data_IF_386853092303
#
_entry.id   IF_386853092303
#
_cell.length_a   1.000
_cell.length_b   1.000
_cell.length_c   1.000
_cell.angle_alpha   90.00
_cell.angle_beta   90.00
_cell.angle_gamma   90.00
#
_symmetry.space_group_name_H-M   'P 1'
#
loop_
_entity.id
_entity.type
_entity.pdbx_description
1 polymer ?
#
# COMPACT_ATOMS: atom_id res chain seq x y z
N UNK A 1 -11.73 30.45 6.61
CA UNK A 1 -12.36 30.59 5.17
C UNK A 1 -11.53 30.63 4.07
N UNK A 2 -10.45 30.86 3.94
CA UNK A 2 -9.09 30.92 2.91
C UNK A 2 -9.01 29.79 2.67
N UNK A 3 -8.83 28.18 3.10
CA UNK A 3 -8.05 26.79 2.41
C UNK A 3 -9.14 25.96 1.31
N UNK A 4 -10.09 27.37 1.19
CA UNK A 4 -11.48 26.62 0.05
C UNK A 4 -10.40 27.32 -1.53
N UNK A 5 -10.37 28.40 -1.42
CA UNK A 5 -10.04 29.14 -2.53
C UNK A 5 -8.77 28.67 -3.35
N UNK A 6 -8.33 27.94 -2.63
CA UNK A 6 -6.97 27.36 -3.16
C UNK A 6 -7.29 25.94 -3.68
N UNK A 7 -8.05 25.47 -3.42
CA UNK A 7 -8.34 23.59 -4.09
C UNK A 7 -9.34 23.71 -4.76
N UNK A 8 -10.56 25.27 -5.39
CA UNK A 8 -10.75 25.27 -6.38
C UNK A 8 -10.15 25.96 -7.26
N UNK A 9 -9.10 26.64 -7.00
CA UNK A 9 -8.28 27.31 -8.06
C UNK A 9 -7.49 25.52 -9.04
N UNK A 10 -6.85 25.08 -7.71
CA UNK A 10 -6.29 23.95 -8.61
C UNK A 10 -7.31 22.48 -9.25
N UNK A 11 -8.60 22.40 -9.14
CA UNK A 11 -9.56 21.36 -10.04
C UNK A 11 -9.78 22.36 -10.84
N UNK A 12 -9.93 23.49 -10.95
CA UNK A 12 -10.03 24.04 -12.28
C UNK A 12 -8.72 24.00 -13.73
N UNK A 13 -7.67 24.21 -12.98
CA UNK A 13 -6.75 24.32 -13.49
C UNK A 13 -6.46 22.75 -13.89
N UNK A 14 -6.63 21.12 -13.16
CA UNK A 14 -6.08 20.42 -12.85
C UNK A 14 -7.41 19.97 -14.24
N UNK A 15 -8.45 20.24 -14.25
CA UNK A 15 -9.34 20.16 -15.13
C UNK A 15 -9.00 20.78 -16.64
N UNK A 16 -8.44 22.08 -16.64
CA UNK A 16 -8.18 22.17 -18.03
C UNK A 16 -7.12 21.54 -18.96
N UNK A 17 -6.24 21.34 -17.88
CA UNK A 17 -4.48 20.59 -18.14
C UNK A 17 -5.01 19.23 -18.52
N UNK A 18 -6.15 18.50 -18.12
CA UNK A 18 -6.15 16.96 -17.92
C UNK A 18 -5.57 16.29 -17.25
N UNK A 19 -4.34 16.84 -16.22
CA UNK A 19 -3.55 16.54 -15.18
C UNK A 19 -4.05 15.78 -13.69
N UNK A 20 -4.96 16.63 -13.64
CA UNK A 20 -5.66 16.49 -12.22
C UNK A 20 -5.17 17.88 -11.09
N UNK A 21 -5.72 18.29 -9.92
CA UNK A 21 -5.64 19.22 -9.29
C UNK A 21 -4.06 18.84 -8.62
N UNK A 22 -3.99 17.33 -7.84
CA UNK A 22 -2.82 16.70 -6.89
C UNK A 22 -1.95 17.17 -7.44
N UNK A 23 -0.87 17.10 -8.81
CA UNK A 23 0.65 17.82 -8.86
C UNK A 23 0.30 19.08 -9.13
N UNK A 24 -0.76 20.35 -9.50
CA UNK A 24 -0.93 21.56 -9.52
C UNK A 24 -0.91 22.19 -7.97
N UNK A 25 -1.19 21.04 -6.92
CA UNK A 25 -0.88 21.42 -5.70
C UNK A 25 0.22 21.24 -4.85
N UNK A 26 1.05 19.98 -5.25
CA UNK A 26 2.04 19.92 -4.99
C UNK A 26 3.35 20.64 -5.82
N UNK A 27 2.96 21.02 -6.78
CA UNK A 27 3.88 21.97 -7.27
C UNK A 27 3.24 23.32 -6.26
N UNK A 28 2.45 23.95 -6.11
CA UNK A 28 2.46 25.16 -5.35
C UNK A 28 2.96 25.19 -3.87
N UNK A 29 2.76 23.89 -3.23
CA UNK A 29 3.25 23.36 -1.38
C UNK A 29 5.09 23.33 -1.61
N UNK A 30 5.80 22.52 -2.91
CA UNK A 30 7.27 22.26 -3.34
C UNK A 30 8.01 24.07 -3.75
N UNK A 31 6.74 24.75 -4.04
CA UNK A 31 7.44 26.22 -4.33
C UNK A 31 7.37 26.90 -2.61
N UNK A 32 6.91 26.78 -2.01
CA UNK A 32 6.28 27.14 -0.15
C UNK A 32 7.47 26.44 0.37
N UNK A 33 7.60 25.30 0.21
CA UNK A 33 8.33 24.90 1.45
C UNK A 33 10.15 25.18 0.99
N UNK A 34 10.56 25.27 -0.66
CA UNK A 34 11.73 25.34 -0.87
C UNK A 34 12.54 24.45 -0.96
N UNK A 35 14.21 24.65 -0.59
CA UNK A 35 14.77 23.45 -0.49
C UNK A 35 14.85 22.34 -1.37
N UNK A 36 15.09 20.91 -1.04
CA UNK A 36 15.34 19.78 -1.80
C UNK A 36 14.38 19.26 -2.28
N UNK A 37 12.78 19.51 -2.03
CA UNK A 37 11.57 19.46 -3.01
C UNK A 37 11.52 20.23 -3.11
N UNK A 38 11.45 21.64 -3.80
CA UNK A 38 11.24 22.56 -5.11
C UNK A 38 12.44 22.08 -5.64
N UNK A 39 13.47 21.68 -5.89
CA UNK A 39 14.63 21.17 -6.54
C UNK A 39 14.09 20.12 -6.96
N UNK A 40 13.82 18.96 -6.08
CA UNK A 40 13.31 17.61 -7.02
C UNK A 40 11.96 17.90 -7.99
N UNK A 41 11.23 18.57 -7.44
CA UNK A 41 10.05 19.07 -8.44
C UNK A 41 10.58 19.84 -9.73
N UNK A 42 11.30 20.76 -9.60
CA UNK A 42 11.68 21.84 -11.08
C UNK A 42 12.89 20.85 -11.62
N UNK A 43 13.59 19.93 -11.14
CA UNK A 43 14.56 18.90 -11.95
C UNK A 43 13.67 17.72 -12.66
N UNK A 44 12.62 17.41 -12.35
CA UNK A 44 11.50 16.64 -12.92
C UNK A 44 10.74 17.55 -14.09
N UNK A 45 10.40 18.57 -13.35
CA UNK A 45 9.49 19.28 -14.61
C UNK A 45 10.11 19.65 -15.73
N UNK A 46 11.12 20.11 -15.71
CA UNK A 46 12.30 20.29 -16.86
C UNK A 46 13.23 18.91 -16.74
N UNK A 47 13.09 17.86 -16.91
CA UNK A 47 13.20 16.87 -17.63
C UNK A 47 15.00 16.54 -17.60
N UNK A 48 15.46 17.43 -16.29
CA UNK A 48 16.75 17.37 -15.67
C UNK A 48 17.54 16.14 -15.12
N UNK A 49 16.46 15.56 -14.56
CA UNK A 49 16.70 13.99 -13.18
C UNK A 49 16.41 13.24 -14.27
N UNK A 50 16.97 12.20 -14.53
CA UNK A 50 16.32 10.70 -14.81
C UNK A 50 15.57 10.57 -14.11
N UNK A 51 14.42 9.72 -15.15
CA UNK A 51 12.99 8.71 -14.67
C UNK A 51 13.23 7.89 -13.91
N UNK A 52 14.40 7.13 -13.80
CA UNK A 52 14.76 5.90 -12.96
C UNK A 52 14.84 6.37 -11.52
N UNK A 53 15.22 8.14 -10.85
CA UNK A 53 15.05 8.31 -9.80
C UNK A 53 14.02 8.06 -9.04
N UNK A 54 12.83 8.71 -9.71
CA UNK A 54 11.88 7.88 -9.41
C UNK A 54 10.95 7.12 -8.77
N UNK A 55 11.54 6.04 -9.59
CA UNK A 55 11.27 4.85 -9.35
C UNK A 55 12.33 4.25 -8.22
N UNK A 56 13.75 4.91 -8.43
CA UNK A 56 14.49 4.31 -7.01
C UNK A 56 13.70 4.94 -5.87
N UNK A 57 13.68 6.17 -5.81
CA UNK A 57 13.02 6.88 -4.81
C UNK A 57 12.16 6.17 -4.04
N UNK A 58 10.93 5.62 -4.60
CA UNK A 58 9.64 4.78 -4.50
C UNK A 58 10.14 3.46 -4.10
N UNK A 59 11.59 2.77 -4.23
CA UNK A 59 12.38 1.32 -4.03
C UNK A 59 13.18 1.77 -2.88
N UNK A 60 13.48 2.66 -2.92
CA UNK A 60 14.08 3.03 -1.59
C UNK A 60 13.15 3.24 -0.36
N UNK A 61 12.04 4.02 -0.21
CA UNK A 61 10.82 4.33 0.63
C UNK A 61 10.06 2.61 0.75
N UNK A 62 9.89 1.94 -0.26
CA UNK A 62 9.15 0.52 0.18
C UNK A 62 10.63 0.01 1.31
N UNK A 63 11.42 0.07 0.90
CA UNK A 63 12.82 -0.85 1.41
C UNK A 63 12.59 -0.40 3.08
N UNK A 64 12.60 0.84 3.29
CA UNK A 64 12.49 1.90 4.50
C UNK A 64 11.31 0.71 5.39
N UNK A 65 9.91 1.25 4.75
CA UNK A 65 8.84 0.12 5.84
C UNK A 65 9.29 -1.13 5.67
N UNK A 66 9.86 -2.00 4.87
CA UNK A 66 10.06 -2.83 5.11
C UNK A 66 10.81 -2.95 6.45
N UNK A 67 12.32 -2.23 6.49
CA UNK A 67 13.00 -2.46 7.34
C UNK A 67 12.43 -1.98 8.82
N UNK A 68 11.21 -1.04 8.67
CA UNK A 68 10.28 -0.49 10.10
C UNK A 68 10.02 -1.73 10.66
N UNK A 69 9.14 -2.34 9.83
CA UNK A 69 8.62 -3.69 10.02
C UNK A 69 8.73 -4.75 10.96
N UNK A 70 9.96 -4.87 10.07
CA UNK A 70 11.18 -5.97 10.75
C UNK A 70 11.64 -5.46 11.82
N UNK A 71 11.86 -4.06 12.32
CA UNK A 71 12.57 -3.40 13.59
C UNK A 71 11.62 -3.25 14.59
N UNK A 72 10.15 -3.15 14.59
CA UNK A 72 8.99 -3.03 15.03
C UNK A 72 8.96 -4.79 16.01
N UNK A 73 8.76 -5.90 14.44
CA UNK A 73 8.38 -7.27 15.16
C UNK A 73 9.31 -7.27 15.96
N UNK A 74 10.92 -6.96 15.76
CA UNK A 74 11.86 -7.25 16.50
C UNK A 74 11.87 -7.40 18.24
N UNK A 75 11.63 -6.16 18.00
CA UNK A 75 11.15 -5.21 19.65
C UNK A 75 10.12 -5.46 20.07
N UNK A 76 8.48 -5.56 19.19
CA UNK A 76 7.58 -6.35 20.22
C UNK A 76 8.34 -8.07 20.42
N UNK A 77 9.08 -8.72 19.67
CA UNK A 77 9.34 -10.03 20.54
C UNK A 77 9.89 -9.88 21.48
N UNK A 78 11.36 -9.17 21.36
CA UNK A 78 12.19 -8.52 22.72
C UNK A 78 11.67 -8.31 23.76
N UNK A 79 10.29 -7.71 24.05
CA UNK A 79 9.30 -7.48 24.86
C UNK A 79 8.44 -8.30 25.31
N UNK A 80 8.57 -9.16 24.49
CA UNK A 80 7.63 -10.63 25.25
C UNK A 80 8.75 -11.65 25.68
N UNK A 81 9.81 -11.33 25.05
CA UNK A 81 11.16 -12.67 26.11
C UNK A 81 11.27 -12.16 27.21
N UNK A 82 10.77 -10.98 27.80
CA UNK A 82 10.87 -10.68 28.87
C UNK A 82 9.65 -11.10 29.72
N UNK A 83 9.13 -10.98 29.35
CA UNK A 83 7.32 -11.29 29.90
C UNK A 83 7.66 -12.93 30.41
N UNK A 84 7.68 -13.37 31.49
CA UNK A 84 7.67 -14.98 31.60
C UNK A 84 5.96 -15.55 32.28
N UNK A 85 5.06 -15.00 32.14
CA UNK A 85 3.67 -15.37 32.18
C UNK A 85 3.62 -16.73 31.72
N UNK A 86 3.04 -17.62 32.48
CA UNK A 86 3.12 -19.11 31.91
C UNK A 86 1.78 -18.80 30.69
N UNK A 87 1.60 -19.43 29.42
CA UNK A 87 0.49 -20.11 29.25
C UNK A 87 0.14 -21.35 28.77
N UNK A 88 -0.90 -21.75 28.63
CA UNK A 88 -1.39 -23.21 28.82
C UNK A 88 -1.84 -23.57 27.31
N UNK A 89 -1.91 -24.78 27.01
CA UNK A 89 -1.78 -25.70 25.59
C UNK A 89 -3.05 -26.23 25.80
N UNK A 90 -4.38 -26.49 26.72
CA UNK A 90 -5.50 -26.74 26.50
C UNK A 90 -6.02 -27.04 25.85
N UNK A 91 -6.17 -25.34 24.67
CA UNK A 91 -7.25 -25.22 23.71
C UNK A 91 -6.13 -26.34 22.12
N UNK A 92 -5.04 -26.30 22.90
CA UNK A 92 -4.33 -26.97 21.58
C UNK A 92 -4.54 -28.86 21.83
N UNK A 93 -4.46 -29.13 22.39
CA UNK A 93 -4.52 -30.14 23.54
C UNK A 93 -5.83 -31.03 22.81
N UNK A 94 -6.99 -30.43 22.90
CA UNK A 94 -8.61 -30.32 22.48
C UNK A 94 -8.58 -31.02 20.91
N UNK A 95 -8.10 -29.10 20.47
CA UNK A 95 -7.86 -30.10 19.34
C UNK A 95 -7.04 -31.08 18.52
N UNK A 96 -5.55 -31.52 18.76
CA UNK A 96 -5.15 -32.59 18.43
C UNK A 96 -5.84 -33.93 18.99
N UNK A 97 -6.54 -33.88 20.10
CA UNK A 97 -7.33 -34.93 20.75
C UNK A 97 -8.82 -35.04 19.79
N UNK A 98 -9.32 -34.49 19.78
CA UNK A 98 -10.34 -34.14 18.27
C UNK A 98 -10.01 -34.58 17.25
N UNK A 99 -8.76 -34.18 16.65
CA UNK A 99 -8.32 -34.98 15.21
C UNK A 99 -8.05 -36.53 15.28
N UNK A 100 -6.96 -36.86 16.40
CA UNK A 100 -7.04 -38.15 16.83
C UNK A 100 -8.12 -38.91 16.66
N UNK A 101 -9.17 -38.70 17.58
CA UNK A 101 -10.68 -39.14 17.66
C UNK A 101 -11.26 -39.81 16.28
N UNK A 102 -11.31 -38.01 15.85
CA UNK A 102 -11.90 -38.12 14.38
C UNK A 102 -11.18 -39.11 13.53
N UNK A 103 -9.85 -39.29 13.01
CA UNK A 103 -9.15 -40.15 12.71
C UNK A 103 -9.16 -41.61 12.77
N UNK A 104 -10.38 -41.90 13.66
CA UNK A 104 -10.71 -43.38 14.22
C UNK A 104 -12.02 -43.83 14.09
N UNK A 105 -11.86 -45.74 13.51
CA UNK A 105 -13.05 -46.06 13.66
C UNK A 105 -13.66 -46.63 14.88
N UNK A 106 -14.45 -46.81 15.91
CA UNK A 106 -14.23 -47.59 16.85
C UNK A 106 -15.62 -48.94 16.21
N UNK A 107 -14.60 -50.11 15.92
CA UNK A 107 -15.32 -51.41 15.56
C UNK A 107 -16.25 -52.17 16.69
N UNK A 108 -17.37 -53.03 16.68
CA UNK A 108 -18.48 -53.35 17.77
C UNK A 108 -17.82 -54.05 18.47
N UNK A 109 -16.27 -54.35 18.53
CA UNK A 109 -15.61 -55.44 19.07
C UNK A 109 -14.90 -54.40 20.57
N UNK A 110 -15.03 -52.74 20.42
CA UNK A 110 -14.26 -52.04 21.18
C UNK A 110 -13.14 -51.28 19.99
N UNK A 111 -12.61 -52.65 19.43
CA UNK A 111 -11.39 -52.02 18.96
C UNK A 111 -11.62 -50.83 18.18
N UNK A 112 -10.50 -49.69 18.17
CA UNK A 112 -10.41 -48.59 17.36
C UNK A 112 -9.41 -48.91 16.10
N UNK A 113 -9.68 -48.78 14.95
CA UNK A 113 -9.01 -48.95 14.07
C UNK A 113 -8.79 -47.35 12.89
N UNK A 114 -7.46 -46.99 12.43
CA UNK A 114 -7.32 -45.90 11.82
C UNK A 114 -8.00 -45.61 10.22
N UNK A 115 -8.85 -44.82 10.19
CA UNK A 115 -9.19 -44.46 8.78
C UNK A 115 -8.64 -43.81 8.13
N UNK A 116 -7.73 -43.21 8.75
CA UNK A 116 -7.60 -41.81 7.98
C UNK A 116 -6.20 -42.48 6.99
N UNK A 117 -5.73 -41.79 6.10
CA UNK A 117 -4.30 -42.20 5.41
C UNK A 117 -3.14 -42.43 6.24
N UNK A 118 -2.37 -43.19 5.70
CA UNK A 118 -0.96 -43.11 6.12
C UNK A 118 -0.63 -42.03 6.64
N UNK A 119 -0.45 -40.95 5.10
CA UNK A 119 0.51 -39.82 5.50
C UNK A 119 -0.23 -38.59 6.38
N UNK A 120 -1.34 -38.55 6.54
CA UNK A 120 -2.13 -37.84 7.48
C UNK A 120 -1.66 -38.40 9.13
N UNK A 121 -2.03 -39.99 9.19
CA UNK A 121 -1.76 -40.01 10.36
C UNK A 121 0.31 -39.95 10.74
N UNK A 122 0.66 -40.10 9.81
CA UNK A 122 2.28 -39.91 9.99
C UNK A 122 2.21 -37.97 10.32
N UNK A 123 1.71 -37.44 9.95
CA UNK A 123 1.94 -36.12 10.03
C UNK A 123 1.70 -35.52 11.21
N UNK A 124 -0.14 -36.02 11.99
CA UNK A 124 -0.52 -36.14 13.62
C UNK A 124 0.17 -36.47 14.27
N UNK A 125 1.18 -37.63 14.30
CA UNK A 125 2.43 -38.06 15.10
C UNK A 125 3.21 -37.37 14.61
N UNK A 126 3.89 -36.39 13.97
CA UNK A 126 4.89 -35.63 14.05
C UNK A 126 4.60 -34.80 14.81
N UNK A 127 3.26 -33.88 15.00
CA UNK A 127 2.89 -32.84 15.02
C UNK A 127 2.89 -32.76 16.86
N UNK A 128 2.25 -34.16 17.14
CA UNK A 128 2.10 -34.46 18.37
C UNK A 128 3.23 -34.57 19.28
N UNK A 129 4.43 -35.25 18.78
CA UNK A 129 5.50 -35.45 19.32
C UNK A 129 6.60 -34.06 19.87
N UNK A 130 6.19 -32.97 18.34
CA UNK A 130 6.76 -31.75 18.73
C UNK A 130 6.04 -31.02 19.96
N UNK A 131 4.79 -30.93 20.11
CA UNK A 131 3.76 -30.37 21.59
C UNK A 131 4.33 -31.33 22.54
N UNK A 132 4.71 -32.55 22.40
CA UNK A 132 4.98 -33.18 24.20
C UNK A 132 6.52 -32.59 24.26
N UNK A 133 7.49 -32.70 22.72
CA UNK A 133 8.96 -32.13 23.33
C UNK A 133 8.87 -30.76 24.15
N UNK A 134 7.67 -30.29 23.40
CA UNK A 134 7.62 -28.33 24.26
C UNK A 134 7.14 -28.61 25.84
N UNK A 135 6.61 -29.68 25.88
CA UNK A 135 5.89 -29.77 27.21
C UNK A 135 6.63 -30.17 27.94
N UNK A 136 7.47 -30.90 27.86
CA UNK A 136 8.87 -31.63 28.40
C UNK A 136 8.18 -33.45 29.19
N UNK A 137 9.26 -33.51 29.49
CA UNK A 137 9.56 -35.46 29.52
C UNK A 137 8.06 -35.61 30.77
N UNK A 138 7.92 -34.36 31.72
CA UNK A 138 6.71 -34.87 32.83
C UNK A 138 5.03 -33.73 32.77
N UNK A 139 5.48 -33.13 31.58
CA UNK A 139 4.30 -32.22 31.16
C UNK A 139 4.30 -31.07 32.38
N UNK A 140 5.26 -30.66 32.92
CA UNK A 140 5.68 -29.44 34.11
C UNK A 140 6.07 -28.23 33.35
N UNK A 141 7.04 -28.51 31.95
CA UNK A 141 7.27 -27.11 31.75
C UNK A 141 6.44 -25.74 31.41
N UNK A 142 6.82 -24.85 32.04
CA UNK A 142 6.19 -23.69 31.70
C UNK A 142 6.13 -22.79 31.19
N UNK A 143 5.59 -22.89 29.62
CA UNK A 143 5.81 -22.02 28.47
C UNK A 143 4.82 -21.00 28.37
N UNK A 144 5.77 -20.19 27.87
CA UNK A 144 6.19 -18.53 27.69
C UNK A 144 5.34 -18.51 26.25
N UNK A 145 4.98 -17.09 26.12
CA UNK A 145 4.74 -16.68 24.91
C UNK A 145 5.14 -17.11 23.09
N UNK A 146 6.84 -16.68 23.97
CA UNK A 146 8.27 -16.97 22.84
C UNK A 146 8.15 -18.54 22.65
N UNK A 147 7.51 -19.42 23.55
CA UNK A 147 8.34 -21.07 23.69
C UNK A 147 6.85 -21.50 22.54
N UNK A 148 5.68 -21.16 23.28
CA UNK A 148 4.66 -21.10 22.14
C UNK A 148 4.79 -20.61 20.43
N UNK A 149 5.59 -19.48 20.22
CA UNK A 149 5.83 -19.08 18.69
C UNK A 149 6.40 -19.74 18.26
N UNK A 150 7.29 -20.53 19.18
CA UNK A 150 8.63 -20.99 18.41
C UNK A 150 7.98 -22.84 18.09
N UNK A 151 7.15 -22.95 19.04
CA UNK A 151 6.09 -24.40 18.75
C UNK A 151 5.20 -23.93 17.69
N UNK A 152 4.62 -22.88 17.52
CA UNK A 152 3.54 -22.27 16.39
C UNK A 152 5.07 -22.43 14.82
N UNK A 153 6.13 -22.05 15.20
CA UNK A 153 7.05 -21.97 13.96
C UNK A 153 7.32 -23.40 13.31
N UNK A 154 7.41 -24.35 14.27
CA UNK A 154 8.07 -25.65 14.36
C UNK A 154 6.86 -26.76 13.53
N UNK A 155 5.35 -26.30 13.98
CA UNK A 155 4.39 -26.78 13.08
C UNK A 155 4.11 -26.15 11.68
N UNK A 156 4.58 -24.66 11.67
CA UNK A 156 4.18 -24.13 10.28
C UNK A 156 5.52 -24.67 9.48
N UNK A 157 6.99 -25.46 10.09
CA UNK A 157 7.44 -25.78 8.83
C UNK A 157 7.24 -27.60 8.54
N UNK A 158 6.70 -27.99 9.32
CA UNK A 158 5.84 -28.86 9.13
C UNK A 158 5.17 -28.81 8.32
N UNK A 159 4.04 -28.10 7.99
CA UNK A 159 2.69 -27.77 6.89
C UNK A 159 3.50 -27.31 5.93
N UNK A 160 4.72 -26.44 5.88
CA UNK A 160 5.04 -25.75 4.47
C UNK A 160 5.89 -27.02 3.50
N UNK A 161 6.13 -28.13 4.12
CA UNK A 161 6.96 -29.08 3.66
C UNK A 161 5.47 -30.34 2.88
N UNK A 162 4.51 -30.14 3.29
CA UNK A 162 3.97 -30.91 2.64
C UNK A 162 2.94 -30.16 1.47
N UNK A 163 3.26 -30.80 0.36
CA UNK A 163 3.11 -30.26 -0.77
C UNK A 163 0.98 -30.45 -0.65
N UNK A 164 0.26 -29.30 -0.91
CA UNK A 164 -0.82 -29.01 -0.88
C UNK A 164 -1.81 -29.97 -1.99
N UNK A 165 -1.24 -29.49 -3.15
CA UNK A 165 -2.00 -30.81 -4.20
C UNK A 165 -1.61 -32.12 -3.67
N UNK A 166 -0.94 -32.62 -3.07
CA UNK A 166 -0.48 -34.04 -3.62
C UNK A 166 -1.25 -34.83 -1.99
N UNK A 167 -1.39 -34.02 -0.88
CA UNK A 167 -1.61 -34.10 0.31
C UNK A 167 -2.31 -32.90 1.18
N UNK A 168 -3.82 -32.90 0.44
CA UNK A 168 -4.40 -31.50 1.42
C UNK A 168 -4.77 -31.96 2.58
N UNK A 169 -5.05 -33.39 3.21
CA UNK A 169 -5.71 -33.92 4.44
C UNK A 169 -4.14 -33.62 5.36
N UNK A 170 -3.29 -33.66 5.10
CA UNK A 170 -2.05 -33.95 6.11
C UNK A 170 -1.81 -32.26 5.99
N UNK A 171 -1.91 -31.05 5.20
CA UNK A 171 -1.64 -30.23 5.22
C UNK A 171 -2.44 -29.42 6.00
N UNK A 172 -3.94 -29.45 5.73
CA UNK A 172 -5.17 -29.26 6.67
C UNK A 172 -4.92 -29.53 7.91
N UNK A 173 -4.66 -30.52 8.15
CA UNK A 173 -4.12 -30.94 9.71
C UNK A 173 -3.02 -29.79 10.70
N UNK A 174 -2.42 -30.09 9.39
CA UNK A 174 -1.10 -29.40 9.99
C UNK A 174 -1.41 -28.07 10.49
N UNK A 175 -2.05 -27.39 8.95
CA UNK A 175 -2.98 -25.63 9.65
C UNK A 175 -3.73 -25.86 10.57
N UNK A 176 -4.52 -26.13 10.80
CA UNK A 176 -5.47 -26.56 11.94
C UNK A 176 -4.94 -26.39 13.29
N UNK A 177 -3.72 -26.92 13.61
CA UNK A 177 -2.75 -27.65 14.76
C UNK A 177 -2.24 -25.79 15.04
N UNK A 178 -1.69 -25.59 13.97
CA UNK A 178 -0.87 -24.20 13.69
C UNK A 178 -1.89 -23.01 13.84
N UNK A 179 -2.87 -23.12 13.52
CA UNK A 179 -4.23 -21.71 13.84
C UNK A 179 -4.41 -22.11 15.24
N UNK A 180 -4.53 -23.60 16.12
CA UNK A 180 -5.02 -23.47 17.09
C UNK A 180 -3.92 -22.63 18.17
N UNK A 181 -2.62 -23.11 17.74
CA UNK A 181 -1.73 -22.77 18.76
C UNK A 181 -1.86 -21.22 18.72
N UNK A 182 -1.22 -20.29 17.30
CA UNK A 182 -2.02 -18.89 17.45
C UNK A 182 -2.87 -18.17 18.08
N UNK A 183 -4.05 -19.21 17.78
CA UNK A 183 -5.15 -18.66 18.84
C UNK A 183 -4.96 -18.65 20.09
N UNK A 184 -4.34 -19.58 20.76
CA UNK A 184 -4.06 -19.94 22.06
C UNK A 184 -3.41 -18.53 22.43
N UNK A 185 -2.25 -18.10 21.69
CA UNK A 185 -0.92 -17.92 22.25
C UNK A 185 -2.03 -15.69 22.59
N UNK A 186 -2.97 -15.66 21.09
CA UNK A 186 -3.27 -14.67 21.31
C UNK A 186 -4.28 -13.94 22.40
N UNK A 187 -5.19 -15.19 22.62
CA UNK A 187 -6.14 -15.00 23.71
C UNK A 187 -5.39 -14.87 25.05
N UNK A 188 -4.33 -15.47 25.31
CA UNK A 188 -3.75 -15.61 26.49
C UNK A 188 -2.71 -14.28 26.55
N UNK A 189 -2.35 -13.68 25.41
CA UNK A 189 -1.21 -12.82 26.13
C UNK A 189 -1.80 -11.41 24.93
N UNK A 190 -2.22 -10.84 25.35
CA UNK A 190 -2.42 -9.66 24.51
C UNK A 190 -1.37 -8.76 23.91
N UNK A 191 -0.13 -8.50 24.59
CA UNK A 191 0.72 -7.69 24.24
C UNK A 191 1.43 -8.76 22.37
N UNK A 192 1.25 -9.78 22.62
CA UNK A 192 1.65 -11.19 21.43
C UNK A 192 0.36 -10.96 20.68
N UNK A 193 -0.66 -10.74 20.69
CA UNK A 193 -1.71 -10.60 19.93
C UNK A 193 -1.63 -8.96 19.18
N UNK A 194 -1.00 -7.92 19.73
CA UNK A 194 -0.76 -6.24 19.18
C UNK A 194 0.65 -6.47 18.47
N UNK A 195 1.23 -7.16 18.70
CA UNK A 195 2.76 -7.39 17.94
C UNK A 195 2.48 -8.23 16.27
N UNK A 196 1.50 -8.57 16.86
CA UNK A 196 1.06 -9.84 15.55
C UNK A 196 0.26 -8.91 14.64
N UNK A 197 -0.36 -8.44 14.75
CA UNK A 197 -1.22 -7.46 14.47
C UNK A 197 -1.15 -6.44 13.56
N UNK A 198 0.03 -5.62 14.26
CA UNK A 198 0.86 -4.54 14.08
C UNK A 198 1.84 -4.73 12.90
N UNK A 199 2.32 -6.18 13.26
CA UNK A 199 2.88 -6.83 11.83
C UNK A 199 2.13 -7.31 10.98
N UNK A 200 0.86 -7.70 10.94
CA UNK A 200 0.44 -8.23 9.96
C UNK A 200 -0.36 -6.81 8.94
N UNK A 201 -0.89 -6.12 9.90
CA UNK A 201 -1.54 -4.39 8.92
C UNK A 201 -0.07 -4.16 8.06
N UNK A 202 1.03 -4.24 8.79
CA UNK A 202 2.61 -3.37 8.32
C UNK A 202 2.94 -4.28 6.73
N UNK A 203 2.54 -5.28 6.89
CA UNK A 203 2.74 -6.25 5.69
C UNK A 203 1.63 -6.35 4.63
N UNK A 204 0.59 -6.24 4.99
CA UNK A 204 -0.51 -5.95 4.18
C UNK A 204 -0.20 -4.32 3.16
N UNK A 205 0.03 -3.14 4.03
CA UNK A 205 0.50 -2.68 4.00
C UNK A 205 1.46 -2.17 2.28
N UNK A 206 2.57 -3.04 2.49
CA UNK A 206 4.08 -2.92 1.41
C UNK A 206 3.07 -4.38 0.69
N UNK A 207 2.22 -5.23 0.91
CA UNK A 207 2.32 -5.87 -0.13
C UNK A 207 0.83 -5.12 -0.94
N UNK A 208 0.59 -4.44 -0.53
CA UNK A 208 -0.61 -3.75 -1.27
C UNK A 208 0.18 -2.34 -1.91
N UNK A 209 1.25 -1.89 -1.66
CA UNK A 209 2.16 -0.75 -2.39
C UNK A 209 2.71 -1.38 -3.33
N UNK A 210 3.78 -2.72 -2.76
CA UNK A 210 4.05 -3.75 -3.88
C UNK A 210 3.11 -4.01 -5.66
N UNK A 211 2.00 -4.25 -5.15
CA UNK A 211 1.09 -4.35 -6.14
C UNK A 211 0.47 -3.44 -6.95
N UNK A 212 0.19 -2.37 -6.35
CA UNK A 212 -0.33 -1.00 -6.72
C UNK A 212 0.77 -0.72 -7.40
N UNK A 213 1.94 -0.35 -7.40
CA UNK A 213 2.99 0.19 -8.03
C UNK A 213 3.83 -0.62 -9.00
N UNK A 214 3.62 -1.66 -8.88
CA UNK A 214 4.35 -3.56 -9.22
C UNK A 214 5.80 -3.26 -9.23
N UNK A 215 6.21 -2.86 -7.79
CA UNK A 215 7.26 -3.04 -7.11
C UNK A 215 7.60 -4.30 -6.56
N UNK A 216 7.20 -5.84 -6.55
CA UNK A 216 7.18 -6.73 -5.76
C UNK A 216 8.46 -7.19 -6.02
N UNK A 217 8.87 -8.19 -5.29
CA UNK A 217 10.41 -8.99 -5.37
C UNK A 217 10.06 -10.07 -6.16
N UNK A 218 9.10 -11.11 -6.62
CA UNK A 218 9.13 -11.84 -7.19
C UNK A 218 8.96 -12.07 -8.58
N UNK A 219 10.49 -11.27 -9.25
CA UNK A 219 10.84 -12.36 -10.65
C UNK A 219 10.21 -10.96 -11.58
N UNK A 220 9.22 -10.78 -11.24
CA UNK A 220 8.31 -9.49 -12.19
C UNK A 220 8.34 -7.91 -11.61
N UNK A 221 10.06 -7.74 -12.32
CA UNK A 221 10.62 -6.46 -11.77
C UNK A 221 9.99 -5.72 -13.13
N UNK A 222 8.15 -4.81 -13.30
CA UNK A 222 7.64 -4.18 -14.02
C UNK A 222 8.73 -3.72 -14.49
N UNK A 223 8.87 -3.13 -15.94
CA UNK A 223 9.32 -2.14 -16.98
C UNK A 223 9.81 -0.79 -16.00
N UNK A 224 10.64 -0.22 -16.15
CA UNK A 224 10.45 1.09 -15.10
C UNK A 224 8.96 2.18 -15.87
N UNK A 225 9.01 1.79 -17.26
CA UNK A 225 7.83 2.63 -17.78
C UNK A 225 6.75 2.60 -17.22
N UNK A 226 6.51 1.18 -16.85
CA UNK A 226 5.21 0.41 -15.87
C UNK A 226 5.14 0.97 -14.34
N UNK A 227 6.06 0.97 -14.22
CA UNK A 227 5.94 1.18 -12.70
C UNK A 227 6.46 3.27 -12.67
N UNK A 228 6.63 4.00 -13.62
CA UNK A 228 6.53 5.50 -13.81
C UNK A 228 5.20 5.63 -13.77
N UNK A 229 4.10 5.08 -14.94
CA UNK A 229 3.18 5.26 -15.06
C UNK A 229 1.97 5.24 -13.76
N UNK A 230 2.61 4.25 -13.09
CA UNK A 230 1.38 3.83 -11.93
C UNK A 230 1.88 4.93 -10.80
N UNK A 231 3.08 5.26 -10.84
CA UNK A 231 3.26 6.25 -9.68
C UNK A 231 2.65 7.67 -10.17
N UNK A 232 2.63 7.76 -11.23
CA UNK A 232 1.77 9.22 -11.76
C UNK A 232 0.52 8.85 -12.05
N UNK A 233 -0.06 8.03 -12.00
CA UNK A 233 -1.16 8.19 -12.22
C UNK A 233 -2.21 8.14 -10.47
N UNK A 234 -0.92 8.39 -9.05
CA UNK A 234 -1.67 8.92 -7.98
C UNK A 234 -1.69 9.80 -8.17
N UNK A 235 -1.10 10.83 -9.46
CA UNK A 235 -1.42 12.22 -9.75
C UNK A 235 -2.85 12.57 -10.47
N UNK A 236 -3.65 11.64 -10.99
CA UNK A 236 -4.69 11.82 -11.89
C UNK A 236 -5.72 11.97 -10.73
N UNK A 237 -6.25 12.96 -10.55
CA UNK A 237 -7.42 13.04 -9.79
C UNK A 237 -8.75 12.84 -10.27
N UNK A 238 -8.73 12.89 -11.71
CA UNK A 238 -9.59 13.20 -12.71
C UNK A 238 -10.04 11.80 -13.34
N UNK A 239 -9.63 11.04 -13.11
CA UNK A 239 -9.43 9.52 -13.75
C UNK A 239 -10.39 8.58 -12.53
N UNK A 240 -11.67 8.26 -13.30
CA UNK A 240 -12.49 6.98 -12.63
C UNK A 240 -11.52 5.61 -12.45
N UNK A 241 -10.93 6.00 -11.63
CA UNK A 241 -10.52 4.57 -10.46
C UNK A 241 -10.44 4.91 -9.46
N UNK A 242 -9.60 3.99 -8.66
CA UNK A 242 -9.68 3.70 -6.86
C UNK A 242 -8.32 5.61 -6.62
N UNK A 243 -9.10 6.27 -6.48
CA UNK A 243 -8.11 7.24 -6.70
C UNK A 243 -7.30 7.54 -5.59
N UNK A 244 -8.49 7.49 -4.48
CA UNK A 244 -7.99 7.95 -3.09
C UNK A 244 -7.49 6.68 -2.12
N UNK A 245 -7.76 5.28 -2.88
CA UNK A 245 -6.71 4.52 -2.32
C UNK A 245 -5.44 4.18 -2.31
N UNK A 246 -4.91 4.58 -3.70
CA UNK A 246 -3.63 4.49 -4.47
C UNK A 246 -2.93 6.24 -4.28
N UNK A 247 -3.91 6.98 -3.36
CA UNK A 247 -3.65 8.38 -3.07
C UNK A 247 -2.78 8.41 -1.91
N UNK A 248 -3.66 7.32 -0.84
CA UNK A 248 -2.85 7.28 0.59
C UNK A 248 -1.90 5.84 0.41
N UNK A 249 -2.43 5.08 -0.34
CA UNK A 249 -0.97 4.23 -0.34
C UNK A 249 0.49 5.32 -0.56
N UNK A 250 0.70 6.25 -2.09
CA UNK A 250 1.13 7.17 -2.44
C UNK A 250 2.15 8.05 -1.23
N UNK A 251 0.91 8.66 -0.11
CA UNK A 251 1.06 9.25 1.03
C UNK A 251 1.68 8.54 1.69
N UNK A 252 1.55 7.38 2.33
CA UNK A 252 2.32 6.56 3.04
C UNK A 252 3.89 6.41 2.92
N UNK A 253 3.94 5.81 1.57
CA UNK A 253 4.83 5.52 1.13
C UNK A 253 6.30 6.63 0.73
N UNK A 254 5.44 7.96 0.35
CA UNK A 254 5.73 9.15 0.55
C UNK A 254 6.30 9.80 1.91
N UNK A 255 5.81 9.28 2.85
CA UNK A 255 6.26 9.44 4.44
C UNK A 255 7.24 8.50 5.19
N UNK A 256 7.67 7.95 4.47
CA UNK A 256 8.75 6.60 4.44
C UNK A 256 10.12 7.56 4.05
N UNK A 257 11.29 6.78 5.34
CA UNK A 257 12.92 7.17 4.95
C UNK A 257 12.94 7.27 3.49
N UNK A 258 13.47 7.77 2.78
CA UNK A 258 13.78 8.04 1.23
C UNK A 258 12.75 8.26 0.48
N UNK A 259 11.34 8.58 0.92
CA UNK A 259 10.56 8.86 0.39
C UNK A 259 10.05 10.79 0.12
N UNK A 260 11.06 11.36 0.85
CA UNK A 260 10.08 12.95 1.52
C UNK A 260 10.30 13.50 0.37
N UNK A 261 11.13 13.03 -1.04
CA UNK A 261 11.04 13.83 -2.03
C UNK A 261 9.96 13.08 -3.30
N UNK A 262 9.59 12.18 -3.26
CA UNK A 262 8.43 11.24 -4.52
C UNK A 262 7.47 12.00 -4.90
N UNK A 263 6.41 12.69 -4.06
CA UNK A 263 5.65 13.29 -4.39
C UNK A 263 5.70 14.47 -5.50
N UNK A 264 6.78 15.22 -5.07
CA UNK A 264 7.29 16.40 -5.97
C UNK A 264 8.01 15.92 -7.26
N UNK A 265 8.53 14.70 -6.78
CA UNK A 265 9.30 14.41 -8.17
C UNK A 265 8.29 13.39 -9.14
N UNK A 266 7.06 12.90 -8.64
CA UNK A 266 5.81 12.73 -9.33
C UNK A 266 5.11 13.54 -10.30
N UNK A 267 5.18 14.72 -9.18
CA UNK A 267 4.29 16.34 -9.81
C UNK A 267 4.97 16.70 -10.78
N UNK A 268 6.01 16.17 -10.88
CA UNK A 268 7.35 17.19 -11.26
C UNK A 268 7.27 16.21 -13.24
N UNK A 269 7.40 14.59 -12.92
CA UNK A 269 6.87 13.94 -14.32
C UNK A 269 5.69 13.97 -14.81
N UNK A 270 4.84 14.20 -14.05
CA UNK A 270 3.03 14.29 -14.86
C UNK A 270 3.10 15.67 -15.39
N UNK A 271 3.29 16.18 -14.48
CA UNK A 271 3.50 17.66 -15.82
C UNK A 271 4.19 18.43 -16.30
N UNK A 272 5.75 17.11 -16.65
CA UNK A 272 6.62 17.48 -17.65
C UNK A 272 5.99 17.19 -19.60
N UNK A 273 6.25 17.79 -20.11
CA UNK A 273 5.76 17.34 -21.29
C UNK A 273 6.40 16.30 -21.66
N UNK A 274 5.62 15.12 -21.50
CA UNK A 274 6.26 13.70 -22.16
C UNK A 274 6.66 14.00 -23.35
N UNK A 275 8.16 14.00 -23.63
CA UNK A 275 8.24 14.37 -25.71
C UNK A 275 7.79 12.43 -25.67
N UNK A 276 6.37 12.95 -26.42
CA UNK A 276 6.13 12.16 -27.35
C UNK A 276 7.14 11.38 -28.26
N UNK A 277 7.42 10.33 -28.33
CA UNK A 277 7.91 9.39 -29.57
C UNK A 277 6.58 9.49 -30.84
N UNK A 278 6.93 10.17 -31.77
CA UNK A 278 6.51 10.06 -33.19
C UNK A 278 5.31 11.29 -33.46
N UNK A 279 4.69 11.01 -34.23
CA UNK A 279 3.47 12.27 -34.51
C UNK A 279 2.75 13.08 -33.87
N UNK A 280 2.57 12.60 -32.48
CA UNK A 280 2.17 13.68 -31.85
C UNK A 280 2.75 14.92 -31.24
N UNK A 281 3.91 15.08 -31.55
CA UNK A 281 4.63 16.16 -31.49
C UNK A 281 4.24 17.36 -32.63
N UNK A 282 3.51 16.67 -33.88
CA UNK A 282 3.40 17.34 -34.91
C UNK A 282 2.13 18.14 -35.04
N UNK A 283 1.34 17.52 -33.95
CA UNK A 283 -0.07 17.98 -33.48
C UNK A 283 -0.42 19.50 -32.51
N UNK A 284 0.78 19.51 -31.60
CA UNK A 284 1.25 20.39 -30.94
C UNK A 284 2.08 21.46 -31.97
N UNK A 285 2.72 21.24 -32.96
CA UNK A 285 3.14 22.13 -34.07
C UNK A 285 2.31 22.61 -34.65
N UNK A 286 1.62 21.59 -35.01
CA UNK A 286 0.05 22.17 -35.93
C UNK A 286 -0.93 23.18 -35.55
N UNK A 287 -0.82 23.03 -34.17
CA UNK A 287 -2.12 23.87 -33.18
C UNK A 287 -1.25 25.06 -33.22
N UNK A 288 -0.12 25.30 -33.00
CA UNK A 288 0.58 26.56 -33.21
C UNK A 288 0.36 27.30 -34.47
N UNK A 289 0.78 26.46 -35.93
CA UNK A 289 1.11 27.06 -36.79
C UNK A 289 -0.81 27.34 -37.11
N UNK A 290 -1.19 26.91 -36.52
CA UNK A 290 -2.93 27.22 -36.75
C UNK A 290 -3.28 27.84 -35.58
N UNK A 291 -2.76 28.82 -34.62
CA UNK A 291 -3.14 29.40 -33.96
C UNK A 291 -2.39 31.00 -34.66
N UNK A 292 -1.43 30.89 -35.20
CA UNK A 292 -0.24 31.41 -35.75
C UNK A 292 -1.24 32.09 -37.29
N UNK A 293 -1.78 31.38 -38.13
CA UNK A 293 -2.32 31.69 -39.29
C UNK A 293 -3.78 32.29 -38.68
N UNK A 294 -4.51 32.27 -37.88
CA UNK A 294 -5.68 32.75 -37.28
C UNK A 294 -5.11 34.30 -36.88
N UNK A 295 -5.68 35.08 -37.16
CA UNK A 295 -5.58 36.28 -36.45
C UNK A 295 -6.10 36.69 -35.35
N UNK A 296 -6.43 35.44 -34.35
CA UNK A 296 -7.23 35.38 -32.68
C UNK A 296 -6.59 35.62 -31.72
N UNK A 297 -5.56 36.46 -31.45
CA UNK A 297 -4.81 37.12 -30.05
C UNK A 297 -5.17 35.93 -29.24
N UNK A 298 -6.69 35.67 -28.46
CA UNK A 298 -7.07 34.97 -27.80
C UNK A 298 -6.56 33.96 -27.53
N UNK A 299 -5.98 32.90 -28.76
CA UNK A 299 -5.63 31.60 -28.98
C UNK A 299 -4.18 31.60 -28.78
N UNK A 300 -3.66 32.66 -28.93
CA UNK A 300 -2.22 32.31 -28.54
C UNK A 300 -1.77 32.70 -27.07
N UNK A 301 -2.66 33.57 -26.22
CA UNK A 301 -2.75 33.58 -25.32
C UNK A 301 -3.42 32.55 -24.16
N UNK A 302 -4.59 31.60 -24.45
CA UNK A 302 -5.28 30.55 -24.32
C UNK A 302 -4.36 29.32 -23.96
N UNK A 303 -3.91 29.06 -25.12
CA UNK A 303 -2.80 28.44 -25.80
C UNK A 303 -1.87 27.53 -23.99
N UNK A 304 -1.07 28.12 -24.25
CA UNK A 304 0.11 28.32 -22.89
C UNK A 304 -0.65 27.85 -21.53
N UNK A 305 -1.81 28.66 -21.71
CA UNK A 305 -2.08 28.27 -19.75
C UNK A 305 -2.79 27.20 -19.68
N UNK A 306 -3.29 26.72 -20.53
CA UNK A 306 -3.53 25.47 -20.86
C UNK A 306 -2.76 23.84 -20.61
N UNK A 307 -1.10 24.16 -21.20
CA UNK A 307 0.43 23.56 -20.81
C UNK A 307 0.44 22.93 -19.73
N UNK A 308 0.54 21.71 -18.94
CA UNK A 308 1.05 21.27 -18.14
C UNK A 308 2.02 21.38 -16.99
N UNK A 309 2.99 21.93 -18.14
CA UNK A 309 4.46 22.76 -17.61
C UNK A 309 3.83 24.08 -17.31
N UNK A 310 3.77 24.83 -17.96
CA UNK A 310 3.55 26.40 -17.80
C UNK A 310 2.63 26.23 -16.31
N UNK A 311 1.22 25.74 -16.43
CA UNK A 311 0.48 25.68 -15.39
C UNK A 311 1.41 25.14 -13.96
N UNK A 312 2.26 23.95 -14.31
CA UNK A 312 3.17 23.72 -13.22
C UNK A 312 4.50 24.48 -12.67
N UNK A 313 4.72 25.20 -13.51
CA UNK A 313 5.37 26.51 -13.28
C UNK A 313 4.98 27.58 -12.42
N UNK A 314 3.93 28.29 -13.05
CA UNK A 314 3.44 28.73 -12.54
C UNK A 314 2.47 28.72 -10.95
N UNK A 315 2.27 27.49 -10.51
CA UNK A 315 1.96 27.26 -9.15
C UNK A 315 2.87 27.12 -8.35
N UNK A 316 4.22 26.85 -8.85
CA UNK A 316 5.63 26.46 -8.19
C UNK A 316 5.81 27.94 -7.86
N UNK A 317 6.16 29.03 -8.25
CA UNK A 317 6.60 30.67 -8.09
C UNK A 317 5.26 30.69 -7.18
N UNK A 318 3.81 30.65 -7.93
CA UNK A 318 2.74 31.21 -6.65
C UNK A 318 2.99 30.64 -5.08
N UNK A 319 3.61 29.43 -5.25
CA UNK A 319 3.84 29.08 -3.83
C UNK A 319 5.10 29.56 -3.21
N UNK A 320 5.94 30.01 -4.02
CA UNK A 320 7.06 30.27 -3.39
C UNK A 320 7.18 31.75 -3.31
N UNK A 321 5.88 32.86 -4.14
CA UNK A 321 5.72 34.22 -3.59
C UNK A 321 4.57 34.61 -2.38
N UNK A 322 4.10 32.69 -1.74
CA UNK A 322 2.88 33.29 -0.86
C UNK A 322 3.72 33.68 0.50
N UNK A 323 4.93 33.14 0.82
CA UNK A 323 5.02 33.23 2.26
C UNK A 323 5.17 35.08 2.13
N UNK A 324 5.50 35.92 1.03
CA UNK A 324 6.07 37.26 0.46
C UNK A 324 4.48 37.97 0.78
N UNK A 325 3.91 37.78 0.04
CA UNK A 325 2.34 38.50 0.25
C UNK A 325 1.71 37.64 0.82
N UNK A 326 1.04 39.06 1.84
CA UNK A 326 0.10 38.93 3.26
C UNK A 326 -1.25 38.08 2.35
N UNK A 327 -1.77 37.49 3.66
CA UNK A 327 -3.53 36.65 2.94
C UNK A 327 -4.30 37.44 1.48
N UNK A 328 -4.67 38.74 1.48
CA UNK A 328 -5.47 38.75 0.19
C UNK A 328 -4.68 38.45 -0.78
N UNK A 329 -3.50 38.94 -1.06
CA UNK A 329 -2.64 38.61 -2.63
C UNK A 329 -2.87 37.44 -3.11
N UNK A 330 -2.84 36.12 -2.08
CA UNK A 330 -3.22 34.71 -2.03
C UNK A 330 -3.49 34.28 -2.94
N UNK A 331 -4.80 34.73 -3.18
CA UNK A 331 -5.97 34.71 -4.10
C UNK A 331 -5.93 35.07 -5.65
N UNK A 332 -5.48 36.11 -5.97
CA UNK A 332 -5.01 37.04 -7.20
C UNK A 332 -3.70 36.21 -8.00
N UNK A 333 -3.06 35.24 -7.49
CA UNK A 333 -1.99 34.76 -8.18
C UNK A 333 -2.14 33.54 -9.06
N UNK A 334 -3.24 32.85 -8.23
CA UNK A 334 -3.89 31.82 -8.94
C UNK A 334 -5.45 32.00 -9.96
N UNK A 335 -5.82 33.22 -10.08
CA UNK A 335 -7.01 33.28 -11.17
C UNK A 335 -6.16 33.49 -12.10
N UNK A 336 -5.63 32.73 -12.75
CA UNK A 336 -5.68 32.95 -14.54
C UNK A 336 -7.40 32.74 -15.22
N UNK A 337 -7.78 33.68 -15.83
CA UNK A 337 -8.82 33.79 -16.69
C UNK A 337 -9.79 32.73 -16.95
N UNK A 338 -11.10 32.41 -16.38
CA UNK A 338 -12.13 32.04 -16.31
C UNK A 338 -13.13 32.01 -17.40
N UNK A 339 -12.83 31.37 -18.65
CA UNK A 339 -13.56 30.87 -19.99
C UNK A 339 -13.23 29.18 -19.75
N UNK A 340 -14.26 28.10 -19.11
CA UNK A 340 -14.78 27.43 -19.47
C UNK A 340 -16.06 26.48 -18.72
N UNK A 341 -17.37 27.42 -18.86
CA UNK A 341 -18.28 26.25 -17.69
C UNK A 341 -18.59 24.94 -18.66
N UNK A 342 -18.12 23.78 -18.37
CA UNK A 342 -18.13 22.68 -18.74
C UNK A 342 -19.37 21.89 -18.10
N UNK A 343 -20.96 21.51 -17.65
CA UNK A 343 -21.47 20.74 -17.27
C UNK A 343 -21.39 19.97 -16.07
N UNK A 344 -21.59 20.09 -14.72
CA UNK A 344 -21.47 19.23 -13.84
C UNK A 344 -22.63 18.22 -14.06
N UNK A 345 -22.55 16.87 -13.83
CA UNK A 345 -23.83 15.84 -13.56
C UNK A 345 -23.35 15.50 -12.34
N UNK A 346 -23.86 15.62 -11.48
CA UNK A 346 -23.81 15.22 -9.64
C UNK A 346 -23.87 13.84 -9.80
N UNK A 347 -22.72 13.03 -9.34
CA UNK A 347 -22.82 11.80 -9.04
C UNK A 347 -22.40 11.74 -7.62
N UNK A 348 -23.61 10.72 -7.06
CA UNK A 348 -24.04 9.95 -5.74
C UNK A 348 -22.41 9.61 -5.13
N UNK A 349 -22.19 9.47 -4.06
CA UNK A 349 -20.96 8.71 -3.10
C UNK A 349 -21.56 6.96 -3.27
N UNK A 350 -19.84 6.24 -3.86
CA UNK A 350 -20.55 5.24 -3.51
C UNK A 350 -20.27 4.83 -2.20
N UNK A 351 -21.11 3.57 -1.58
CA UNK A 351 -20.89 3.08 -0.05
C UNK A 351 -19.55 3.11 0.39
N UNK A 352 -18.67 2.99 1.23
CA UNK A 352 -17.80 2.28 1.87
C UNK A 352 -17.63 1.11 1.68
N UNK A 353 -16.27 0.26 1.57
CA UNK A 353 -16.18 -0.63 1.69
C UNK A 353 -16.50 -2.08 3.11
N UNK A 354 -16.50 -1.02 4.00
CA UNK A 354 -17.29 -1.75 4.97
C UNK A 354 -18.30 -1.29 5.16
N UNK A 355 -19.41 -0.39 4.63
CA UNK A 355 -20.45 -0.25 4.54
C UNK A 355 -21.28 -1.64 3.36
N UNK A 356 -20.15 -2.06 2.84
CA UNK A 356 -20.81 -2.67 1.94
C UNK A 356 -20.78 -4.63 2.65
N UNK A 357 -19.49 -4.57 3.77
CA UNK A 357 -19.62 -5.43 4.34
C UNK A 357 -20.35 -5.51 5.54
N UNK A 358 -20.99 -4.96 5.97
CA UNK A 358 -21.76 -4.66 6.64
C UNK A 358 -22.87 -5.01 6.60
N UNK A 359 -23.82 -4.27 5.01
CA UNK A 359 -24.89 -4.61 4.26
C UNK A 359 -24.93 -6.32 3.80
N UNK A 360 -23.64 -6.88 3.79
CA UNK A 360 -23.72 -8.52 3.19
C UNK A 360 -23.95 -9.05 4.38
N UNK A 361 -23.33 -8.87 5.73
CA UNK A 361 -23.66 -9.77 6.88
C UNK A 361 -25.41 -9.52 8.01
N UNK A 362 -25.80 -8.35 7.13
CA UNK A 362 -27.12 -8.11 7.71
C UNK A 362 -27.97 -8.49 6.92
N UNK A 363 -27.83 -8.80 5.65
CA UNK A 363 -29.02 -9.77 4.68
C UNK A 363 -28.95 -11.41 5.20
N UNK A 364 -28.99 -11.51 6.29
CA UNK A 364 -29.33 -13.41 6.72
C UNK A 364 -29.89 -12.97 8.02
#
# INVERSE_FOLDING_TARGET
ATAGGGKLASSMLGGATGVGSKPIQVAFQAGRSGGEKAQAFLDNLRGKAPITDLVDSARNALNSLRNERRADYLQGMERLGKDQTPLNLNDVDKVVSEMSTEGTHQLPSGRRVNIRGKKPSQTLEEIQKIIEDFKGVDGDEVLTAIDLDKLKQAIGEVRDQINIGDNPTSWNLANQVYGSVRRTIVKQDPEYAKTMKEYEEATDLITEIENSFNMGKTGKRGRIDTQVRKLTSIMRDNVNTAYGYRGELADKLASAAGGERLLEQTAGVTLSPLRSRGLANLSQIGVLGAAAATTNPLLLFGYPATMPKVVGEAAYYAGKASPVLGAPARGAALAAPTAFQVGRTSRESQPSREEMLFNILRGR
#
